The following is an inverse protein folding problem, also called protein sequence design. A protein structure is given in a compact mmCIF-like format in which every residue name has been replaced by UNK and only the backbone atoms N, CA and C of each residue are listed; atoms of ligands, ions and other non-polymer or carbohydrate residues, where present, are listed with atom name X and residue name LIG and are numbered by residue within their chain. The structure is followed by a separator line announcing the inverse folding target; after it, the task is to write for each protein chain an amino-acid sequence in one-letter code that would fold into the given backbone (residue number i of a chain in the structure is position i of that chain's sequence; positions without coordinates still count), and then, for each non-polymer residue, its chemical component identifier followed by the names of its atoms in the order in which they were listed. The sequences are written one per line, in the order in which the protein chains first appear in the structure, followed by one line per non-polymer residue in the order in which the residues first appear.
data_IF_043131085671
#
_entry.id   IF_043131085671
#
_cell.length_a   1.000
_cell.length_b   1.000
_cell.length_c   1.000
_cell.angle_alpha   90.00
_cell.angle_beta   90.00
_cell.angle_gamma   90.00
#
_symmetry.space_group_name_H-M   'P 1'
#
loop_
_entity.id
_entity.type
_entity.pdbx_description
1 polymer ?
#
# COMPACT_ATOMS: atom_id res chain seq x y z
N UNK A 1 10.85 12.45 3.84
CA UNK A 1 11.52 11.21 3.89
C UNK A 1 10.62 10.20 3.24
N UNK A 2 10.50 8.93 2.18
CA UNK A 2 10.11 8.23 1.43
C UNK A 2 9.01 7.51 2.09
N UNK A 3 8.07 7.74 1.08
CA UNK A 3 6.61 6.93 1.45
C UNK A 3 7.36 5.41 1.07
N UNK A 4 6.82 4.98 2.33
CA UNK A 4 7.33 3.13 2.24
C UNK A 4 6.40 2.14 1.80
N UNK A 5 5.71 1.56 0.82
CA UNK A 5 5.03 0.08 0.44
C UNK A 5 5.62 -0.84 1.29
N UNK A 6 4.97 -1.77 2.35
CA UNK A 6 6.19 -3.17 2.29
C UNK A 6 4.98 -3.60 2.30
N UNK A 7 5.86 -5.58 1.71
CA UNK A 7 5.05 -6.05 1.14
C UNK A 7 5.50 -7.79 2.24
N UNK A 8 5.13 -8.69 2.42
CA UNK A 8 5.46 -9.75 3.25
C UNK A 8 6.49 -10.33 2.37
N UNK A 9 7.24 -10.93 2.29
CA UNK A 9 8.35 -12.58 1.50
C UNK A 9 6.84 -13.44 1.26
N UNK A 10 7.18 -14.14 0.33
CA UNK A 10 6.72 -15.45 0.07
C UNK A 10 5.61 -15.19 -1.96
N UNK A 11 5.38 -16.11 -2.45
CA UNK A 11 5.12 -16.55 -4.22
C UNK A 11 3.86 -15.19 -4.44
N UNK A 12 2.79 -15.20 -3.71
CA UNK A 12 2.13 -14.09 -4.54
C UNK A 12 2.53 -12.55 -3.91
N UNK A 13 3.17 -12.59 -2.98
CA UNK A 13 3.51 -11.25 -2.73
C UNK A 13 4.79 -10.81 -3.35
N UNK A 14 5.35 -11.90 -3.89
CA UNK A 14 6.59 -11.37 -4.73
C UNK A 14 6.01 -11.35 -6.64
N UNK A 15 5.02 -11.94 -6.96
CA UNK A 15 3.99 -11.36 -7.79
C UNK A 15 3.47 -10.05 -7.72
N UNK A 16 3.27 -10.14 -7.17
CA UNK A 16 2.36 -8.30 -6.50
C UNK A 16 3.68 -7.61 -6.47
N UNK A 17 4.75 -7.68 -6.10
CA UNK A 17 5.76 -6.42 -5.97
C UNK A 17 6.30 -6.73 -7.79
N UNK A 18 6.79 -7.78 -8.62
CA UNK A 18 6.47 -7.72 -9.72
C UNK A 18 6.03 -7.04 -10.45
N UNK A 19 4.38 -7.24 -10.42
CA UNK A 19 3.37 -6.53 -10.71
C UNK A 19 3.25 -5.01 -10.83
N UNK A 20 4.10 -4.60 -9.24
CA UNK A 20 4.27 -3.30 -8.79
C UNK A 20 5.66 -2.45 -9.42
N UNK A 21 6.24 -3.19 -9.72
CA UNK A 21 7.98 -2.43 -10.36
C UNK A 21 7.69 -1.41 -11.42
N UNK A 22 7.23 -1.61 -12.40
CA UNK A 22 7.02 -0.34 -13.29
C UNK A 22 6.15 0.75 -12.88
N UNK A 23 5.20 0.22 -12.20
CA UNK A 23 4.28 1.55 -11.79
C UNK A 23 5.23 2.31 -10.37
N UNK A 24 5.83 1.71 -9.50
CA UNK A 24 6.69 2.32 -8.51
C UNK A 24 7.70 3.51 -9.56
N UNK A 25 8.08 2.86 -10.32
CA UNK A 25 9.30 3.68 -10.46
C UNK A 25 8.55 4.60 -11.86
N UNK A 26 7.57 4.44 -12.15
CA UNK A 26 6.58 5.70 -12.82
C UNK A 26 6.07 6.56 -11.94
N UNK A 27 5.83 6.48 -10.71
CA UNK A 27 5.24 7.07 -9.55
C UNK A 27 6.40 8.24 -8.92
N UNK A 28 7.66 7.91 -8.84
CA UNK A 28 8.87 8.43 -9.03
C UNK A 28 9.81 7.85 -7.63
N UNK A 29 10.96 8.62 -7.40
CA UNK A 29 12.15 7.96 -6.31
C UNK A 29 11.62 8.17 -4.98
N UNK A 30 10.29 8.86 -4.35
CA UNK A 30 10.48 8.87 -3.27
C UNK A 30 9.16 8.35 -2.53
N UNK A 31 9.06 7.06 -3.06
CA UNK A 31 8.11 5.62 -3.01
C UNK A 31 9.44 4.32 -2.72
N UNK A 32 9.73 4.10 -1.62
CA UNK A 32 10.45 2.58 -1.16
C UNK A 32 9.19 1.56 -1.01
N UNK A 33 9.70 0.06 -2.12
CA UNK A 33 9.54 -0.85 -1.58
C UNK A 33 10.17 -1.41 -0.71
N UNK A 34 9.88 -2.31 0.38
CA UNK A 34 10.13 -2.92 1.05
C UNK A 34 10.02 -4.45 1.61
N UNK A 35 10.39 -4.95 1.90
CA UNK A 35 10.46 -6.57 2.34
C UNK A 35 10.36 -6.95 3.59
N UNK A 36 9.41 -7.20 4.34
CA UNK A 36 9.59 -7.32 5.57
C UNK A 36 8.35 -8.47 5.94
N UNK A 37 7.89 -8.85 6.89
CA UNK A 37 7.20 -10.03 7.62
C UNK A 37 6.08 -8.68 8.19
N UNK A 38 4.54 -9.03 7.30
CA UNK A 38 3.59 -8.42 8.09
C UNK A 38 3.00 -9.41 8.80
N UNK A 39 2.11 -8.96 9.93
CA UNK A 39 0.83 -10.38 10.57
C UNK A 39 0.03 -9.17 10.57
N UNK A 40 -1.53 -9.91 10.68
CA UNK A 40 -2.42 -9.14 11.56
C UNK A 40 -3.71 -10.43 11.85
N UNK A 41 -4.06 -10.00 12.58
CA UNK A 41 -5.42 -11.36 13.02
C UNK A 41 -6.31 -11.16 12.06
N UNK A 42 -7.03 -12.37 11.85
CA UNK A 42 -7.98 -12.81 10.85
C UNK A 42 -7.66 -11.99 8.74
N UNK A 43 -6.37 -11.96 9.13
CA UNK A 43 -6.14 -11.45 7.88
C UNK A 43 -6.07 -12.24 6.27
N UNK A 44 -6.66 -11.73 5.01
CA UNK A 44 -6.75 -12.55 3.99
C UNK A 44 -5.04 -12.49 3.84
N UNK A 45 -4.27 -13.48 2.68
CA UNK A 45 -3.31 -13.48 2.67
C UNK A 45 -3.22 -12.35 1.30
N UNK A 46 -1.90 -12.20 0.84
CA UNK A 46 -1.33 -10.91 0.40
C UNK A 46 -1.75 -9.73 1.48
N UNK A 47 -0.86 -9.51 2.35
CA UNK A 47 -0.79 -8.12 3.16
C UNK A 47 0.10 -7.15 2.16
N UNK A 48 -0.41 -5.83 2.86
CA UNK A 48 0.59 -4.68 2.18
C UNK A 48 0.82 -3.28 3.46
N UNK A 49 1.37 -2.71 3.76
CA UNK A 49 1.54 -1.73 4.65
C UNK A 49 1.63 -0.36 3.70
N UNK A 50 1.34 0.87 3.68
CA UNK A 50 1.61 1.80 3.44
C UNK A 50 1.65 2.83 4.55
N UNK A 51 2.97 3.50 4.38
CA UNK A 51 3.46 4.48 5.44
C UNK A 51 4.48 5.81 5.27
N UNK A 52 4.35 6.77 5.97
CA UNK A 52 5.19 7.73 5.87
C UNK A 52 5.59 8.66 7.63
N UNK A 53 6.27 9.50 7.02
CA UNK A 53 6.33 10.11 8.47
C UNK A 53 5.55 11.08 8.44
N UNK A 54 5.05 11.55 10.11
CA UNK A 54 4.07 12.81 10.23
C UNK A 54 2.88 12.06 9.32
N UNK A 55 2.69 10.95 8.48
CA UNK A 55 1.67 10.80 7.89
C UNK A 55 0.49 9.33 8.40
N UNK A 56 -0.87 9.26 8.35
CA UNK A 56 -1.41 7.82 8.55
C UNK A 56 -0.90 6.34 7.97
N UNK A 57 -0.49 5.28 8.88
CA UNK A 57 -0.37 4.11 8.16
C UNK A 57 -1.58 3.25 7.88
N UNK A 58 -1.30 2.63 7.12
CA UNK A 58 -2.38 1.88 6.43
C UNK A 58 -2.08 0.57 5.73
N UNK A 59 -3.10 -0.60 6.75
CA UNK A 59 -2.92 -2.00 6.31
C UNK A 59 -3.70 -2.61 5.60
N UNK A 60 -3.11 -3.17 4.25
CA UNK A 60 -4.78 -3.85 3.25
C UNK A 60 -4.12 -5.24 3.50
N UNK A 61 -5.25 -6.10 2.85
CA UNK A 61 -5.25 -8.07 3.02
C UNK A 61 -5.86 -8.33 1.80
N UNK A 62 -5.90 -9.69 1.68
CA UNK A 62 -6.44 -9.96 0.43
C UNK A 62 -6.13 -9.49 -1.42
N UNK A 63 -4.58 -8.65 -1.26
CA UNK A 63 -4.04 -8.63 -2.58
C UNK A 63 -3.89 -9.27 -3.47
N UNK A 64 -3.88 -9.20 -4.69
CA UNK A 64 -3.12 -10.33 -5.51
C UNK A 64 -2.10 -8.71 -6.89
N UNK A 65 -1.64 -9.58 -7.93
CA UNK A 65 -0.80 -8.71 -9.23
C UNK A 65 -1.66 -7.66 -9.76
N UNK A 66 -2.99 -8.30 -10.17
CA UNK A 66 -4.44 -7.58 -10.71
C UNK A 66 -4.20 -6.41 -10.11
N UNK A 67 -3.89 -5.73 -8.81
CA UNK A 67 -4.56 -5.14 -8.14
C UNK A 67 -3.26 -3.66 -8.36
N UNK A 68 -2.10 -3.84 -9.12
CA UNK A 68 -1.19 -2.74 -9.24
C UNK A 68 -1.68 -1.25 -9.19
N UNK A 69 -2.56 -1.57 -10.37
CA UNK A 69 -3.31 -0.02 -10.94
C UNK A 69 -3.93 0.58 -9.44
N UNK A 70 -4.69 -0.21 -8.73
CA UNK A 70 -5.32 0.46 -7.52
C UNK A 70 -4.19 0.84 -6.98
N UNK A 71 -3.41 0.04 -6.24
CA UNK A 71 -2.35 0.24 -5.69
C UNK A 71 -1.80 1.47 -5.65
N UNK A 72 -1.43 2.13 -7.23
CA UNK A 72 -0.89 3.25 -7.92
C UNK A 72 -1.83 4.40 -7.30
N UNK A 73 -3.21 3.95 -8.02
CA UNK A 73 -4.23 4.86 -7.37
C UNK A 73 -4.09 5.56 -6.03
N UNK A 74 -3.70 4.50 -4.95
CA UNK A 74 -4.12 4.52 -3.56
C UNK A 74 -2.69 5.43 -2.76
N UNK A 75 -1.88 4.86 -3.64
CA UNK A 75 -0.30 5.83 -2.92
C UNK A 75 -0.60 7.42 -3.68
N UNK A 76 -1.17 7.52 -5.01
CA UNK A 76 -1.02 9.04 -5.45
C UNK A 76 -1.93 9.79 -4.33
N UNK A 77 -3.52 8.92 -4.00
CA UNK A 77 -4.52 9.88 -2.82
C UNK A 77 -3.03 9.59 -1.69
N UNK A 78 -2.89 9.33 -1.38
CA UNK A 78 -1.91 9.23 -0.13
C UNK A 78 -0.91 10.37 -0.07
N UNK A 79 -0.35 10.15 -1.00
CA UNK A 79 0.44 11.75 -1.36
C UNK A 79 -0.37 12.76 -1.69
N UNK A 80 -1.47 12.59 -2.38
CA UNK A 80 -1.74 14.11 -2.71
C UNK A 80 -2.62 15.11 -0.54
N UNK A 81 -2.53 13.51 0.04
CA UNK A 81 -3.03 14.13 1.74
C UNK A 81 -1.61 14.52 2.98
N UNK A 82 -2.65 15.57 3.03
CA UNK A 82 -0.87 16.27 3.48
C UNK A 82 -0.59 15.17 4.84
N UNK A 83 -1.82 14.79 5.75
CA UNK A 83 -1.68 13.90 7.28
C UNK A 83 -1.53 12.59 6.53
N UNK A 84 -1.69 12.01 5.51
CA UNK A 84 -1.79 10.81 4.43
C UNK A 84 -3.40 10.11 4.80
N UNK A 85 -4.49 11.23 5.10
CA UNK A 85 -5.55 10.23 5.16
C UNK A 85 -6.52 10.56 4.21
N UNK A 86 -6.87 9.90 3.32
CA UNK A 86 -7.11 9.49 2.08
C UNK A 86 -8.88 9.95 3.08
N UNK A 87 -9.51 10.82 2.31
CA UNK A 87 -10.89 10.97 2.60
C UNK A 87 -11.97 10.54 1.66
N UNK A 88 -11.78 10.53 0.47
CA UNK A 88 -12.39 10.16 -0.71
C UNK A 88 -11.28 8.60 -1.44
N UNK A 89 -11.99 7.52 -0.43
CA UNK A 89 -11.80 6.30 -1.26
C UNK A 89 -11.99 5.57 -2.45
N UNK A 90 -13.11 6.72 -3.40
CA UNK A 90 -13.53 6.00 -4.20
C UNK A 90 -12.27 5.87 -5.40
N UNK A 91 -11.39 6.31 -5.61
CA UNK A 91 -10.17 6.23 -6.64
C UNK A 91 -9.05 5.35 -6.16
N UNK A 92 -9.49 4.78 -5.06
CA UNK A 92 -8.37 3.54 -4.85
C UNK A 92 -9.34 1.80 -5.51
N UNK A 93 -10.01 1.94 -6.04
CA UNK A 93 -10.86 0.82 -6.69
C UNK A 93 -11.16 -0.16 -5.89
N UNK A 94 -10.65 -1.13 -6.29
CA UNK A 94 -10.70 -2.65 -5.21
C UNK A 94 -10.48 -2.27 -4.27
N UNK A 95 -8.91 -1.41 -4.10
CA UNK A 95 -8.30 -1.26 -2.51
C UNK A 95 -9.06 -0.85 -1.82
N UNK A 96 -10.04 0.16 -1.72
CA UNK A 96 -10.74 0.76 -0.48
C UNK A 96 -11.76 -0.62 0.24
N UNK A 97 -11.86 -1.98 -0.68
CA UNK A 97 -12.81 -2.88 -0.16
C UNK A 97 -11.42 -3.81 0.89
N UNK A 98 -9.92 -3.65 0.63
CA UNK A 98 -9.55 -4.39 0.96
C UNK A 98 -8.18 -3.83 2.42
N UNK A 99 -8.84 -2.16 3.05
CA UNK A 99 -8.53 -1.81 4.24
C UNK A 99 -8.81 -3.25 5.07
N UNK A 100 -7.86 -3.21 5.93
CA UNK A 100 -7.93 -3.98 7.41
C UNK A 100 -7.85 -2.84 8.42
N UNK A 101 -6.98 -1.87 8.37
CA UNK A 101 -7.00 -1.14 9.36
C UNK A 101 -5.96 0.16 8.69
N UNK A 102 -6.57 1.43 9.58
CA UNK A 102 -5.50 2.38 9.48
C UNK A 102 -5.34 3.11 11.08
N UNK A 103 -4.09 3.70 10.97
CA UNK A 103 -3.63 3.82 12.59
C UNK A 103 -2.93 5.92 12.01
N UNK A 104 -3.47 6.43 12.89
CA UNK A 104 -3.18 8.24 13.16
C UNK A 104 -1.78 8.09 13.40
N UNK A 105 -0.99 9.31 12.13
CA UNK A 105 0.50 10.02 13.10
C UNK A 105 0.00 10.39 14.84
N UNK A 106 1.43 9.81 15.45
CA UNK A 106 1.56 10.61 16.59
C UNK A 106 2.42 11.60 16.52
#
# INVERSE_FOLDING_TARGET
MPVTLTLPPGPEADALADALADTLRRLGPDIALRRAALHARDARPVLMALQAPGRGAYLFHGLRPADAGDIAATIRAYLAAADGWITDARPCGRLRLCLKLRIPAG
#
